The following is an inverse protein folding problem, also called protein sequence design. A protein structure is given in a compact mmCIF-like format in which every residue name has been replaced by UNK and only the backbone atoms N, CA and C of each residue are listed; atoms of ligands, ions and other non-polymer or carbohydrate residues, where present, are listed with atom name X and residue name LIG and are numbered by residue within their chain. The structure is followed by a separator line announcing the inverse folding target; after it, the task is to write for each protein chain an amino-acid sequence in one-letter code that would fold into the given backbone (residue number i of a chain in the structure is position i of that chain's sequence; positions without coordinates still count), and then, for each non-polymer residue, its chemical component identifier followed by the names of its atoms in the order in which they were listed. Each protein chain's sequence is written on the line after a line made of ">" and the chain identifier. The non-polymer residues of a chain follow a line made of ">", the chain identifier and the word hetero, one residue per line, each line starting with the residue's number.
data_IF_444958362484
#
_entry.id   IF_444958362484
#
_cell.length_a   1.000
_cell.length_b   1.000
_cell.length_c   1.000
_cell.angle_alpha   90.00
_cell.angle_beta   90.00
_cell.angle_gamma   90.00
#
_symmetry.space_group_name_H-M   'P 1'
#
loop_
_entity.id
_entity.type
_entity.pdbx_description
1 polymer ?
#
# COMPACT_ATOMS: atom_id res chain seq x y z
N UNK A 1 -39.00 7.68 -83.88
CA UNK A 1 -38.19 8.83 -84.23
C UNK A 1 -36.84 8.09 -83.20
N UNK A 2 -35.53 8.14 -83.97
CA UNK A 2 -34.04 7.79 -83.53
C UNK A 2 -33.50 8.74 -82.80
N UNK A 3 -32.78 8.61 -81.35
CA UNK A 3 -31.58 8.67 -81.39
C UNK A 3 -30.59 8.42 -80.00
N UNK A 4 -30.24 7.68 -80.26
CA UNK A 4 -29.30 7.22 -78.77
C UNK A 4 -28.25 8.06 -79.36
N UNK A 5 -27.91 8.73 -77.47
CA UNK A 5 -25.99 9.26 -77.13
C UNK A 5 -25.76 8.44 -76.11
N UNK A 6 -24.40 7.75 -76.39
CA UNK A 6 -24.11 6.82 -75.37
C UNK A 6 -22.96 8.40 -74.61
N UNK A 7 -22.45 7.57 -73.30
CA UNK A 7 -21.14 7.75 -72.69
C UNK A 7 -20.97 6.71 -71.68
N UNK A 8 -19.21 6.19 -71.83
CA UNK A 8 -18.58 4.79 -71.53
C UNK A 8 -18.18 5.32 -70.32
N UNK A 9 -17.79 4.55 -69.08
CA UNK A 9 -16.37 4.53 -68.57
C UNK A 9 -16.07 4.26 -67.19
N UNK A 10 -15.91 3.06 -66.58
CA UNK A 10 -14.88 2.45 -66.10
C UNK A 10 -15.14 2.65 -64.20
N UNK A 11 -14.99 1.43 -63.30
CA UNK A 11 -14.17 0.91 -62.59
C UNK A 11 -14.42 -0.29 -61.55
N UNK A 12 -13.41 -1.00 -62.14
CA UNK A 12 -13.75 -2.20 -60.56
C UNK A 12 -12.52 -1.85 -59.88
N UNK A 13 -13.08 -1.65 -58.48
CA UNK A 13 -12.19 -1.84 -56.76
C UNK A 13 -12.75 -2.70 -56.48
N UNK A 14 -12.22 -4.32 -56.29
CA UNK A 14 -13.07 -4.89 -54.91
C UNK A 14 -12.05 -4.48 -53.78
N UNK A 15 -13.06 -4.22 -52.56
CA UNK A 15 -12.50 -3.79 -50.99
C UNK A 15 -12.21 -5.05 -50.73
N UNK A 16 -11.36 -5.17 -50.45
CA UNK A 16 -10.43 -6.14 -49.00
C UNK A 16 -10.85 -5.95 -47.97
N UNK A 17 -12.30 -6.48 -47.24
CA UNK A 17 -12.52 -6.72 -46.24
C UNK A 17 -11.01 -7.13 -45.11
N UNK A 18 -10.41 -6.13 -44.63
CA UNK A 18 -9.02 -6.13 -43.94
C UNK A 18 -9.90 -6.48 -42.38
N UNK A 19 -10.39 -7.63 -41.90
CA UNK A 19 -10.81 -8.12 -40.59
C UNK A 19 -10.03 -7.32 -39.53
N UNK A 20 -9.83 -6.40 -38.82
CA UNK A 20 -9.55 -5.72 -37.89
C UNK A 20 -9.57 -6.66 -36.89
N UNK A 21 -8.55 -7.52 -36.15
CA UNK A 21 -8.91 -8.76 -35.20
C UNK A 21 -7.99 -7.70 -34.31
N UNK A 22 -9.04 -6.89 -33.44
CA UNK A 22 -8.85 -6.07 -32.43
C UNK A 22 -8.49 -6.84 -31.18
N UNK A 23 -6.95 -7.06 -31.42
CA UNK A 23 -6.16 -7.38 -29.84
C UNK A 23 -6.96 -6.68 -28.82
N UNK A 24 -7.86 -7.16 -27.89
CA UNK A 24 -8.50 -6.75 -26.91
C UNK A 24 -7.15 -6.82 -25.93
N UNK A 25 -6.23 -6.38 -25.54
CA UNK A 25 -4.93 -6.29 -24.68
C UNK A 25 -5.99 -5.80 -23.43
N UNK A 26 -6.61 -6.96 -23.27
CA UNK A 26 -6.73 -6.80 -21.83
C UNK A 26 -5.62 -7.03 -20.68
N UNK A 27 -4.89 -6.44 -20.38
CA UNK A 27 -4.04 -5.73 -19.47
C UNK A 27 -4.93 -6.02 -18.43
N UNK A 28 -5.12 -7.66 -17.20
CA UNK A 28 -5.42 -7.64 -16.65
C UNK A 28 -5.02 -6.74 -15.57
N UNK A 29 -5.83 -6.04 -14.86
CA UNK A 29 -5.26 -4.81 -13.87
C UNK A 29 -5.04 -6.18 -12.66
N UNK A 30 -3.25 -6.72 -12.35
CA UNK A 30 -3.13 -7.40 -11.83
C UNK A 30 -3.14 -7.04 -10.00
N UNK A 31 -4.76 -6.77 -9.87
CA UNK A 31 -5.14 -6.53 -8.62
C UNK A 31 -5.59 -7.41 -7.62
N UNK A 32 -5.42 -7.36 -6.63
CA UNK A 32 -6.26 -8.54 -5.57
C UNK A 32 -6.19 -8.18 -4.26
N UNK A 33 -7.05 -8.70 -3.48
CA UNK A 33 -7.46 -8.33 -1.91
C UNK A 33 -6.09 -8.70 -1.44
N UNK A 34 -5.54 -8.20 -0.37
CA UNK A 34 -4.69 -8.72 0.47
C UNK A 34 -5.46 -9.06 2.15
N UNK A 35 -4.53 -9.81 2.76
CA UNK A 35 -5.26 -9.52 4.37
C UNK A 35 -4.11 -8.85 5.51
N UNK A 36 -4.33 -8.34 6.43
CA UNK A 36 -4.11 -7.70 7.52
C UNK A 36 -3.96 -8.71 8.87
N UNK A 37 -2.98 -8.38 9.74
CA UNK A 37 -3.02 -8.79 10.95
C UNK A 37 -2.73 -8.26 11.97
N UNK A 38 -2.03 -8.08 12.99
CA UNK A 38 -1.35 -7.60 13.82
C UNK A 38 -0.14 -7.61 13.77
N UNK A 39 1.35 -7.08 13.49
CA UNK A 39 2.68 -7.19 13.43
C UNK A 39 2.88 -8.15 14.87
N UNK A 40 3.95 -8.47 14.26
CA UNK A 40 4.73 -9.89 15.72
C UNK A 40 4.93 -8.75 16.82
N UNK A 41 5.68 -7.82 16.27
CA UNK A 41 6.57 -6.56 17.17
C UNK A 41 5.52 -5.41 17.18
N UNK A 42 4.29 -5.46 17.20
CA UNK A 42 2.82 -4.30 17.97
C UNK A 42 3.91 -3.69 18.75
N UNK A 43 4.22 -2.39 18.44
CA UNK A 43 4.52 -1.38 19.70
C UNK A 43 4.83 -1.65 21.06
N UNK A 44 6.56 -1.60 21.24
CA UNK A 44 6.93 -1.89 22.16
C UNK A 44 6.55 -1.09 23.35
N UNK A 45 6.89 0.14 23.71
CA UNK A 45 6.79 0.53 25.32
C UNK A 45 5.60 1.49 24.86
N UNK A 46 5.18 1.38 23.77
CA UNK A 46 3.85 2.76 23.15
C UNK A 46 2.78 1.92 23.58
N UNK A 47 3.02 0.72 23.72
CA UNK A 47 1.82 0.10 24.16
C UNK A 47 0.11 -0.48 23.22
N UNK A 48 1.00 -0.70 22.10
CA UNK A 48 0.29 -1.44 21.15
C UNK A 48 0.47 -2.49 20.75
N UNK A 49 0.51 -3.44 21.63
CA UNK A 49 0.78 -4.51 22.20
C UNK A 49 -0.34 -6.12 21.45
N UNK A 50 0.01 -6.30 20.83
CA UNK A 50 -1.19 -7.59 19.79
C UNK A 50 -2.08 -7.11 18.88
N UNK A 51 -1.99 -5.59 18.80
CA UNK A 51 -3.01 -5.05 17.52
C UNK A 51 -2.66 -4.48 16.25
N UNK A 52 -3.58 -4.13 15.52
CA UNK A 52 -3.25 -3.27 14.52
C UNK A 52 -3.36 -2.04 14.62
N UNK A 53 -2.09 -1.47 14.70
CA UNK A 53 -1.99 0.02 14.88
C UNK A 53 -1.83 1.20 13.68
N UNK A 54 -2.58 1.77 13.63
CA UNK A 54 -2.28 3.58 12.58
C UNK A 54 -2.56 4.57 12.86
N UNK A 55 -2.04 5.67 13.34
CA UNK A 55 -2.21 7.13 13.84
C UNK A 55 -1.02 7.75 14.20
N UNK A 56 -1.57 8.71 14.46
CA UNK A 56 -0.59 9.84 15.53
C UNK A 56 -0.83 9.90 17.00
N UNK A 57 0.05 10.10 17.90
CA UNK A 57 0.38 10.63 19.40
C UNK A 57 0.18 9.05 20.56
N UNK A 58 0.23 9.46 21.44
CA UNK A 58 0.42 8.19 22.20
C UNK A 58 -0.82 7.47 23.13
N UNK A 59 -2.05 7.54 22.73
CA UNK A 59 -3.69 7.39 22.73
C UNK A 59 -4.43 7.27 21.87
N UNK A 60 -5.39 5.81 22.20
CA UNK A 60 -6.53 5.48 21.37
C UNK A 60 -7.69 7.10 20.81
N UNK A 61 -7.48 6.87 20.10
CA UNK A 61 -8.63 8.11 19.25
C UNK A 61 -9.37 7.74 17.87
N UNK A 62 -10.54 9.03 17.76
CA UNK A 62 -10.73 8.77 16.15
C UNK A 62 -10.00 9.95 15.49
N UNK A 63 -9.05 10.72 15.67
CA UNK A 63 -8.34 11.72 15.28
C UNK A 63 -6.53 11.16 15.92
N UNK A 64 -6.49 10.37 16.32
CA UNK A 64 -4.81 9.70 16.85
C UNK A 64 -4.78 8.32 16.37
N UNK A 65 -4.48 7.87 17.09
CA UNK A 65 -3.75 6.27 16.84
C UNK A 65 -5.30 5.62 17.00
N UNK A 66 -5.40 5.09 15.49
CA UNK A 66 -6.77 4.09 15.49
C UNK A 66 -6.16 2.29 15.71
N UNK A 67 -6.82 1.74 16.15
CA UNK A 67 -6.42 0.15 16.65
C UNK A 67 -7.93 -0.25 15.92
N UNK A 68 -7.69 -0.92 15.10
CA UNK A 68 -8.50 -1.78 13.93
C UNK A 68 -8.43 -2.85 14.19
N UNK A 69 -9.49 -3.52 13.93
CA UNK A 69 -9.63 -5.06 13.48
C UNK A 69 -9.53 -5.51 12.01
N UNK A 70 -8.84 -6.67 11.97
CA UNK A 70 -8.51 -6.91 10.40
C UNK A 70 -9.60 -7.15 9.60
N UNK A 71 -10.85 -7.18 9.76
CA UNK A 71 -12.04 -6.60 8.64
C UNK A 71 -12.22 -5.21 8.50
N UNK A 72 -11.78 -4.06 9.36
CA UNK A 72 -11.43 -2.72 9.20
C UNK A 72 -10.81 -2.03 8.63
N UNK A 73 -9.70 -3.02 7.75
CA UNK A 73 -8.51 -2.03 6.64
C UNK A 73 -8.83 -3.41 5.83
N UNK A 74 -8.98 -2.00 4.77
CA UNK A 74 -9.04 -2.74 3.31
C UNK A 74 -7.43 -2.61 2.93
N UNK A 75 -6.70 -4.15 2.16
CA UNK A 75 -5.72 -4.22 1.56
C UNK A 75 -5.66 -4.75 0.20
N UNK A 76 -5.31 -3.58 -1.05
CA UNK A 76 -5.26 -3.98 -1.84
C UNK A 76 -3.30 -4.10 -2.51
N UNK A 77 -3.37 -5.17 -3.10
CA UNK A 77 -2.24 -5.69 -3.91
C UNK A 77 -2.40 -5.56 -4.85
N UNK A 78 -1.27 -4.91 -5.63
CA UNK A 78 -1.08 -4.18 -6.86
C UNK A 78 0.35 -4.98 -7.96
N UNK A 79 0.59 -5.54 -8.86
CA UNK A 79 1.46 -6.43 -9.44
C UNK A 79 1.89 -7.68 -8.90
N UNK A 80 3.26 -7.85 -8.88
CA UNK A 80 3.87 -8.83 -8.17
C UNK A 80 5.42 -8.89 -8.35
N UNK A 81 6.43 -9.25 -7.23
CA UNK A 81 7.81 -9.56 -7.04
C UNK A 81 8.20 -8.08 -6.63
N UNK A 82 9.48 -7.50 -7.51
CA UNK A 82 9.79 -5.63 -6.91
C UNK A 82 8.75 -5.19 -7.86
N UNK A 83 7.86 -5.63 -8.55
CA UNK A 83 6.76 -4.50 -9.25
C UNK A 83 5.28 -4.65 -7.89
N UNK A 84 5.51 -4.71 -6.56
CA UNK A 84 4.57 -5.23 -5.57
C UNK A 84 4.25 -4.02 -4.89
N UNK A 85 3.07 -3.61 -4.91
CA UNK A 85 2.65 -2.54 -4.63
C UNK A 85 1.56 -2.72 -3.68
N UNK A 86 1.16 -1.84 -2.10
CA UNK A 86 0.16 -2.72 -1.42
C UNK A 86 0.05 -1.01 -0.84
N UNK A 87 -1.51 -0.81 -1.22
CA UNK A 87 -2.36 -0.05 -0.93
C UNK A 87 -3.63 -0.07 0.66
N UNK A 88 -3.40 0.37 1.36
CA UNK A 88 -4.09 0.30 2.83
C UNK A 88 -5.12 1.50 2.93
N UNK A 89 -6.27 1.01 3.26
CA UNK A 89 -7.38 2.11 3.77
C UNK A 89 -7.92 1.36 5.10
N UNK A 90 -7.92 2.47 6.29
CA UNK A 90 -7.94 1.97 7.66
C UNK A 90 -9.03 2.90 8.12
N UNK A 91 -9.72 2.83 9.41
CA UNK A 91 -10.62 4.13 9.70
C UNK A 91 -9.96 5.09 9.88
N UNK A 92 -11.20 5.73 10.05
CA UNK A 92 -11.03 7.41 9.76
C UNK A 92 -10.11 8.13 9.22
N UNK A 93 -10.06 7.22 7.71
CA UNK A 93 -9.65 7.98 6.53
C UNK A 93 -7.68 7.89 6.58
N UNK A 94 -7.40 6.90 6.99
CA UNK A 94 -6.02 6.36 7.05
C UNK A 94 -6.00 5.89 5.61
N UNK A 95 -5.06 6.34 5.11
CA UNK A 95 -4.25 5.89 3.46
C UNK A 95 -3.02 5.62 4.79
N UNK A 96 -2.38 4.14 3.49
CA UNK A 96 -0.77 3.97 3.22
C UNK A 96 -0.47 3.17 2.21
N UNK A 97 0.64 3.49 1.43
CA UNK A 97 0.64 2.62 0.03
C UNK A 97 2.53 2.36 0.62
N UNK A 98 2.26 0.96 0.02
CA UNK A 98 3.94 0.89 0.15
C UNK A 98 4.48 0.16 -1.03
N UNK A 99 5.77 0.33 -1.32
CA UNK A 99 5.91 -0.24 -2.56
C UNK A 99 7.39 -1.49 -2.03
N UNK A 100 7.48 -2.51 -3.33
CA UNK A 100 8.22 -3.47 -2.97
C UNK A 100 9.44 -2.89 -2.46
N UNK A 101 10.42 -3.83 -1.47
CA UNK A 101 11.73 -3.63 -1.31
C UNK A 101 11.84 -2.03 -0.83
N UNK A 102 11.42 -1.23 -0.62
CA UNK A 102 11.22 0.10 0.02
C UNK A 102 11.41 -0.06 1.80
N UNK A 103 12.20 0.75 2.61
CA UNK A 103 12.07 1.13 3.87
C UNK A 103 11.00 2.08 4.31
N UNK A 104 10.61 2.57 3.33
CA UNK A 104 9.20 3.97 2.99
C UNK A 104 8.21 2.99 3.17
N UNK A 105 6.96 3.88 3.77
CA UNK A 105 5.35 3.41 3.84
C UNK A 105 4.69 4.79 3.79
N UNK A 106 4.39 5.72 3.05
CA UNK A 106 3.65 6.89 2.73
C UNK A 106 1.94 6.62 2.93
N UNK A 107 2.41 7.92 3.76
CA UNK A 107 0.99 7.64 4.50
C UNK A 107 0.06 9.23 4.85
N UNK A 108 -1.05 9.14 4.51
CA UNK A 108 -1.89 10.36 4.63
C UNK A 108 -3.55 10.02 5.10
N UNK A 109 -3.65 11.31 5.63
CA UNK A 109 -5.34 11.33 6.48
C UNK A 109 -5.92 12.74 5.97
N UNK A 110 -6.84 12.70 4.75
CA UNK A 110 -7.29 13.45 4.41
C UNK A 110 -8.03 14.69 5.36
N UNK A 111 -8.73 13.78 5.91
CA UNK A 111 -9.99 14.04 6.83
C UNK A 111 -9.23 14.74 8.14
N UNK A 112 -7.64 14.27 8.62
CA UNK A 112 -7.00 15.25 9.51
C UNK A 112 -6.37 16.36 9.01
N UNK A 113 -6.46 16.66 7.45
CA UNK A 113 -5.96 17.54 6.57
C UNK A 113 -4.13 16.89 6.72
N UNK A 114 -3.97 15.61 6.80
CA UNK A 114 -2.33 15.18 6.81
C UNK A 114 -2.45 14.74 5.40
N UNK A 115 -1.47 15.86 4.59
CA UNK A 115 -1.04 15.15 3.32
C UNK A 115 0.31 14.01 2.97
N UNK A 116 -0.08 13.27 2.24
CA UNK A 116 1.18 12.45 1.95
C UNK A 116 2.09 12.63 2.54
N UNK A 117 3.14 11.94 3.13
CA UNK A 117 4.52 11.89 3.67
C UNK A 117 4.93 10.65 3.84
N UNK A 118 6.22 10.33 3.45
CA UNK A 118 7.05 9.13 3.64
C UNK A 118 7.03 9.09 4.90
N UNK A 119 7.24 8.49 5.75
CA UNK A 119 7.46 7.80 6.98
C UNK A 119 8.56 6.70 6.99
N UNK A 120 9.51 6.54 7.54
CA UNK A 120 10.12 5.42 7.60
C UNK A 120 11.40 4.95 9.31
N UNK A 121 11.18 3.81 9.99
CA UNK A 121 11.87 3.91 11.08
C UNK A 121 13.54 4.19 11.11
N UNK A 122 13.87 4.98 12.33
CA UNK A 122 15.11 5.60 12.53
C UNK A 122 16.36 4.78 11.95
N UNK A 123 17.70 4.90 11.56
CA UNK A 123 18.44 3.94 11.68
C UNK A 123 18.98 3.40 12.86
N UNK A 124 18.91 4.73 14.03
CA UNK A 124 19.17 4.40 15.13
C UNK A 124 18.48 3.64 16.37
N UNK A 125 16.64 3.58 15.42
CA UNK A 125 16.34 2.69 16.22
C UNK A 125 16.11 1.65 16.15
N UNK A 126 16.40 1.29 14.99
CA UNK A 126 16.76 -0.48 14.20
C UNK A 126 17.73 -0.39 14.95
N UNK A 127 18.99 0.02 14.96
CA UNK A 127 20.42 -0.58 15.74
C UNK A 127 20.14 -1.32 17.49
N UNK A 128 19.34 -0.04 18.05
CA UNK A 128 19.02 -0.21 19.22
C UNK A 128 18.19 -1.10 19.80
N UNK A 129 17.41 -1.84 18.87
CA UNK A 129 16.15 -2.70 19.23
C UNK A 129 17.03 -3.85 18.73
N UNK A 130 18.15 -4.46 17.76
CA UNK A 130 18.57 -5.27 17.23
C UNK A 130 20.39 -5.67 18.40
N UNK A 131 20.65 -4.26 18.78
CA UNK A 131 21.23 -5.03 19.93
C UNK A 131 20.71 -5.46 21.03
N UNK A 132 19.41 -4.94 21.62
CA UNK A 132 18.70 -5.33 22.84
C UNK A 132 18.04 -6.49 22.37
N UNK A 133 17.92 -7.17 21.78
CA UNK A 133 17.40 -8.15 21.18
C UNK A 133 17.82 -9.57 22.18
N UNK A 134 17.08 -10.50 22.95
CA UNK A 134 17.44 -11.92 23.44
C UNK A 134 18.37 -12.94 22.80
N UNK A 135 19.63 -13.19 23.38
CA UNK A 135 19.86 -14.28 22.45
C UNK A 135 18.83 -15.48 22.41
N UNK A 136 18.62 -15.89 21.44
CA UNK A 136 17.34 -16.82 21.04
C UNK A 136 16.03 -16.78 20.97
N UNK A 137 16.16 -14.98 21.13
CA UNK A 137 14.66 -14.82 20.69
C UNK A 137 14.10 -15.15 19.14
N UNK A 138 12.89 -15.53 19.27
CA UNK A 138 12.36 -16.15 18.14
C UNK A 138 11.03 -15.41 17.72
N UNK A 139 11.48 -13.62 17.61
CA UNK A 139 11.23 -12.74 17.01
C UNK A 139 11.39 -12.54 15.39
N UNK A 140 10.62 -12.74 14.45
CA UNK A 140 11.33 -13.07 13.09
C UNK A 140 11.93 -11.62 12.73
N UNK A 141 11.34 -10.87 12.58
CA UNK A 141 11.14 -9.40 12.29
C UNK A 141 11.92 -8.47 12.85
N UNK A 142 12.73 -7.51 12.35
CA UNK A 142 13.40 -6.28 13.13
C UNK A 142 12.65 -5.31 12.72
N UNK A 143 12.71 -3.92 13.60
CA UNK A 143 11.87 -2.63 13.90
C UNK A 143 12.30 -2.31 12.11
N UNK A 144 11.09 -1.82 11.52
CA UNK A 144 10.98 -1.06 10.34
C UNK A 144 10.03 -1.77 9.41
N UNK A 145 10.52 -1.67 8.24
CA UNK A 145 9.36 -2.53 7.02
C UNK A 145 10.04 -3.73 6.62
N UNK A 146 9.79 -4.51 6.85
CA UNK A 146 10.32 -6.14 6.30
C UNK A 146 9.55 -7.03 5.16
N UNK A 147 10.00 -6.83 4.11
CA UNK A 147 9.00 -7.95 2.99
C UNK A 147 9.86 -9.20 2.79
N UNK A 148 8.79 -9.87 2.11
CA UNK A 148 9.23 -11.07 1.66
C UNK A 148 9.34 -12.39 3.20
N UNK A 149 8.48 -11.58 4.28
CA UNK A 149 8.67 -13.02 5.38
C UNK A 149 7.60 -13.09 6.18
N UNK A 150 7.31 -14.21 6.67
CA UNK A 150 8.07 -15.68 6.51
C UNK A 150 7.43 -15.57 4.93
N UNK A 151 7.34 -15.26 3.62
CA UNK A 151 7.19 -15.48 2.40
C UNK A 151 7.19 -14.98 1.78
N UNK A 152 6.69 -15.22 0.61
CA UNK A 152 7.50 -13.55 -0.66
C UNK A 152 5.53 -13.23 -0.84
N UNK A 153 5.70 -11.94 -0.96
CA UNK A 153 4.64 -11.31 -0.85
C UNK A 153 3.89 -10.64 0.91
N UNK A 154 4.67 -11.23 1.43
CA UNK A 154 4.15 -10.66 3.23
C UNK A 154 5.19 -9.68 3.26
N UNK A 155 4.60 -8.41 4.12
CA UNK A 155 5.20 -7.06 4.66
C UNK A 155 5.14 -7.08 5.82
N UNK A 156 5.71 -7.50 7.06
CA UNK A 156 5.61 -6.61 8.47
C UNK A 156 6.32 -5.21 8.24
N UNK A 157 5.24 -4.36 8.82
CA UNK A 157 5.20 -3.06 9.10
C UNK A 157 5.22 -2.66 10.70
N UNK A 158 6.22 -2.12 10.72
CA UNK A 158 6.42 -1.78 12.46
C UNK A 158 7.47 -0.40 12.84
N UNK A 159 6.72 0.89 12.60
CA UNK A 159 7.18 1.84 12.14
C UNK A 159 6.67 2.91 13.11
N UNK A 160 7.77 3.68 13.76
CA UNK A 160 7.66 4.41 14.96
C UNK A 160 8.26 5.81 13.97
N UNK A 161 7.77 6.81 13.77
CA UNK A 161 8.53 8.00 13.11
C UNK A 161 7.59 9.41 13.49
N UNK A 162 8.75 11.07 13.64
CA UNK A 162 8.10 11.79 13.81
C UNK A 162 7.31 12.33 12.76
N UNK A 163 6.13 12.94 13.12
CA UNK A 163 5.47 13.19 12.38
C UNK A 163 5.66 14.81 11.76
N UNK A 164 5.77 15.02 9.84
CA UNK A 164 6.23 16.06 9.81
C UNK A 164 5.90 17.49 10.01
N UNK A 165 6.45 18.63 9.81
CA UNK A 165 6.39 19.91 10.33
C UNK A 165 4.68 20.31 10.12
N UNK A 166 4.34 19.66 9.06
CA UNK A 166 3.06 20.27 8.04
C UNK A 166 1.72 19.70 8.63
N UNK A 167 2.28 18.60 9.70
CA UNK A 167 0.89 18.31 9.92
C UNK A 167 0.94 18.42 11.54
N UNK A 168 -0.28 19.29 11.63
CA UNK A 168 -0.72 20.01 12.48
C UNK A 168 -1.75 18.32 13.72
N UNK A 169 -0.60 18.53 14.21
CA UNK A 169 -1.58 17.02 15.39
C UNK A 169 -1.71 17.81 17.28
N UNK A 170 -3.10 17.53 16.91
CA UNK A 170 -3.91 17.53 18.23
C UNK A 170 -3.62 16.88 19.51
N UNK A 171 -2.42 16.63 19.61
CA UNK A 171 -2.03 15.75 20.53
C UNK A 171 -0.37 16.24 21.53
N UNK A 172 -0.12 16.54 22.81
CA UNK A 172 0.82 16.47 22.93
C UNK A 172 2.51 16.13 22.53
N UNK A 173 1.87 14.88 22.03
CA UNK A 173 2.86 13.48 21.46
C UNK A 173 2.71 13.58 20.05
N UNK A 174 3.51 13.36 18.99
CA UNK A 174 3.69 14.22 17.29
C UNK A 174 4.37 12.90 16.94
N UNK A 175 4.29 11.87 17.40
CA UNK A 175 4.95 10.29 17.24
C UNK A 175 3.61 9.71 15.96
N UNK A 176 4.30 9.12 14.49
CA UNK A 176 2.87 8.50 13.74
C UNK A 176 3.71 7.18 14.42
N UNK A 177 2.80 5.81 14.85
CA UNK A 177 2.89 4.75 14.96
C UNK A 177 1.88 4.28 13.93
N UNK A 178 2.77 3.10 13.25
CA UNK A 178 2.19 2.16 12.31
C UNK A 178 2.98 0.93 12.79
N UNK A 179 1.80 -0.24 12.55
CA UNK A 179 1.95 -1.34 13.09
C UNK A 179 1.37 -2.68 12.15
N UNK A 180 1.45 -3.37 11.10
CA UNK A 180 0.67 -4.42 10.70
C UNK A 180 1.43 -5.24 10.27
N UNK A 181 0.99 -6.31 9.92
CA UNK A 181 1.47 -7.63 8.90
C UNK A 181 0.42 -8.02 7.68
N UNK A 182 1.26 -8.23 6.54
CA UNK A 182 0.05 -7.76 5.74
C UNK A 182 0.41 -9.33 4.85
N UNK A 183 -0.07 -9.67 3.72
CA UNK A 183 -0.62 -10.90 3.43
C UNK A 183 -0.56 -10.70 1.71
N UNK A 184 -0.10 -10.68 0.58
CA UNK A 184 -0.42 -10.37 -0.75
C UNK A 184 -0.46 -11.69 -1.77
N UNK A 185 -0.56 -13.08 -0.70
CA UNK A 185 -0.37 -14.18 -1.32
C UNK A 185 -2.06 -14.68 -2.23
N UNK A 186 -3.17 -13.92 -2.01
CA UNK A 186 -4.71 -13.93 -1.94
C UNK A 186 -5.09 -14.14 -3.36
#
# INVERSE_FOLDING_TARGET
>A
MSSSRALAGLALIAMIAATLAACSGSSSDDTRPGSVTPAESSGGSDGWDGNIAIGVGNRKGIDLVTLPTPDQVDVECHGEGDNLTIDIAAPNGWHATLTHGSQTVTIENESLNYPAHDFAESPGAIEAVSKTRPKGSTKQFPLGITWDKPSVGEVEIQVDDDTPPHWIVNSPYDELDIYMHLNCNG
#
